data_IF_317317215433
#
_entry.id   IF_317317215433
#
_cell.length_a   1.000
_cell.length_b   1.000
_cell.length_c   1.000
_cell.angle_alpha   90.00
_cell.angle_beta   90.00
_cell.angle_gamma   90.00
#
_symmetry.space_group_name_H-M   'P 1'
#
loop_
_entity.id
_entity.type
_entity.pdbx_description
1 polymer ?
#
# COMPACT_ATOMS: atom_id res chain seq x y z
N UNK A 1 1.10 -2.56 -17.24
CA UNK A 1 2.49 -3.34 -17.55
C UNK A 1 2.80 -3.47 -15.86
N UNK A 2 3.71 -4.71 -15.42
CA UNK A 2 3.96 -4.63 -14.51
C UNK A 2 5.09 -3.22 -13.81
N UNK A 3 4.68 -2.24 -12.98
CA UNK A 3 5.79 -1.32 -12.47
C UNK A 3 7.32 -2.04 -12.35
N UNK A 4 8.28 -1.48 -12.97
CA UNK A 4 9.79 -1.83 -12.34
C UNK A 4 9.83 -1.97 -11.02
N UNK A 5 9.64 -2.89 -10.21
CA UNK A 5 10.27 -2.59 -8.89
C UNK A 5 11.67 -2.08 -8.92
N UNK A 6 11.68 -0.72 -8.35
CA UNK A 6 12.99 -0.09 -8.48
C UNK A 6 13.58 -0.73 -7.44
N UNK A 7 14.78 -1.41 -7.57
CA UNK A 7 15.85 -2.17 -6.59
C UNK A 7 15.95 -2.19 -5.22
N UNK A 8 15.94 -0.73 -4.82
CA UNK A 8 15.90 -0.05 -3.86
C UNK A 8 14.83 -0.72 -2.60
N UNK A 9 13.92 -0.95 -3.42
CA UNK A 9 12.47 -0.96 -2.94
C UNK A 9 12.68 -2.48 -2.42
N UNK A 10 13.20 -3.31 -2.76
CA UNK A 10 12.74 -4.77 -2.25
C UNK A 10 13.06 -5.23 -0.74
N UNK A 11 13.85 -4.38 0.00
CA UNK A 11 13.44 -4.34 1.62
C UNK A 11 13.01 -4.06 2.13
N UNK A 12 12.01 -2.55 1.60
CA UNK A 12 10.88 -2.15 1.79
C UNK A 12 9.51 -2.94 2.60
N UNK A 13 8.96 -2.68 3.44
CA UNK A 13 7.60 -3.02 3.89
C UNK A 13 6.42 -1.83 3.53
N UNK A 14 5.39 -2.43 3.10
CA UNK A 14 4.43 -1.65 2.84
C UNK A 14 3.42 -2.37 3.55
N UNK A 15 1.92 -0.28 3.89
CA UNK A 15 1.12 -0.34 4.58
C UNK A 15 -0.05 0.17 3.40
N UNK A 16 -1.04 -0.49 3.49
CA UNK A 16 -1.96 -0.04 2.31
C UNK A 16 -2.76 0.55 3.39
N UNK A 17 -3.26 1.96 2.84
CA UNK A 17 -3.92 3.23 3.25
C UNK A 17 -5.21 3.19 2.18
N UNK A 18 -6.59 3.49 2.83
CA UNK A 18 -7.39 3.64 2.52
C UNK A 18 -8.10 5.27 2.86
N UNK A 19 -8.41 6.22 1.96
CA UNK A 19 -8.93 7.33 1.96
C UNK A 19 -7.61 8.32 2.15
N UNK A 20 -6.35 8.11 2.37
CA UNK A 20 -5.67 9.13 1.96
C UNK A 20 -5.08 9.52 0.76
N UNK A 21 -4.78 10.74 0.43
CA UNK A 21 -5.23 11.44 -0.60
C UNK A 21 -3.39 11.69 -0.86
N UNK A 22 -2.55 11.01 -1.42
CA UNK A 22 -1.47 11.28 -1.57
C UNK A 22 -0.99 11.46 -3.08
N UNK A 23 0.34 12.78 -3.55
CA UNK A 23 0.65 12.61 -4.92
C UNK A 23 0.51 11.42 -5.71
N UNK A 24 0.03 10.81 -6.61
CA UNK A 24 0.29 10.28 -7.44
C UNK A 24 0.99 10.39 -8.39
N UNK A 25 2.54 10.25 -8.52
CA UNK A 25 3.64 10.13 -9.77
C UNK A 25 4.21 9.09 -9.08
N UNK A 26 4.10 7.84 -10.83
CA UNK A 26 4.71 6.94 -10.83
C UNK A 26 6.33 6.84 -10.49
N UNK A 27 6.95 8.30 -10.45
CA UNK A 27 8.34 7.70 -10.90
C UNK A 27 9.04 8.42 -8.98
N UNK A 28 7.69 8.57 -8.06
CA UNK A 28 7.89 8.52 -6.18
C UNK A 28 7.14 7.78 -5.64
N UNK A 29 7.80 7.48 -4.50
CA UNK A 29 7.43 6.72 -3.47
C UNK A 29 6.73 7.50 -1.79
N UNK A 30 5.69 7.04 -1.42
CA UNK A 30 6.09 7.44 -0.42
C UNK A 30 6.22 6.93 0.81
N UNK A 31 6.92 6.96 1.90
CA UNK A 31 7.06 6.48 3.34
C UNK A 31 6.51 6.99 4.14
N UNK A 32 6.13 6.47 5.44
CA UNK A 32 5.34 6.74 6.85
C UNK A 32 6.33 6.37 7.65
N UNK A 33 6.65 6.71 8.92
CA UNK A 33 6.99 6.31 10.26
C UNK A 33 6.47 7.33 11.32
N UNK A 34 6.56 6.82 12.00
CA UNK A 34 6.08 7.79 13.26
C UNK A 34 7.47 9.02 13.96
N UNK A 35 8.77 9.13 13.44
CA UNK A 35 9.69 9.56 13.21
C UNK A 35 9.97 10.28 12.23
N UNK A 36 11.03 11.56 12.34
CA UNK A 36 11.03 12.32 11.07
C UNK A 36 11.81 11.17 9.64
N UNK A 37 11.30 11.97 8.43
CA UNK A 37 11.95 10.70 7.32
C UNK A 37 12.82 11.52 6.50
N UNK A 38 13.50 11.15 5.68
CA UNK A 38 14.43 11.64 4.24
C UNK A 38 13.28 11.68 3.04
N UNK A 39 13.44 12.88 2.32
CA UNK A 39 13.02 13.04 0.86
C UNK A 39 13.28 14.22 0.32
N UNK A 40 12.53 14.02 -0.78
CA UNK A 40 12.38 15.15 -2.04
C UNK A 40 11.86 15.86 -1.39
N UNK A 41 10.25 15.65 -1.02
CA UNK A 41 8.84 16.81 -0.41
C UNK A 41 8.65 15.67 0.91
N UNK A 42 7.33 16.83 1.30
CA UNK A 42 6.85 16.19 2.16
C UNK A 42 5.59 15.79 1.72
N UNK A 43 5.07 14.77 1.63
CA UNK A 43 3.56 14.13 1.04
C UNK A 43 2.50 14.34 1.91
N UNK A 44 2.26 14.78 2.51
CA UNK A 44 1.09 14.91 3.81
C UNK A 44 0.89 16.26 4.43
N UNK A 45 0.19 17.09 3.96
CA UNK A 45 -0.42 18.51 4.87
C UNK A 45 -1.36 18.09 5.74
N UNK A 46 -2.11 17.25 6.00
CA UNK A 46 -2.66 16.64 6.71
C UNK A 46 -2.36 15.87 8.19
N UNK A 47 -2.61 16.46 9.10
CA UNK A 47 -1.78 16.17 10.16
C UNK A 47 -2.42 14.66 10.77
N UNK A 48 -1.60 13.55 10.37
CA UNK A 48 -1.91 11.94 11.05
C UNK A 48 -1.41 11.99 11.89
N UNK A 49 -1.70 12.03 13.37
CA UNK A 49 -1.32 12.52 14.48
C UNK A 49 -0.16 11.43 14.25
N UNK A 50 1.21 11.66 14.87
CA UNK A 50 2.29 11.55 14.99
C UNK A 50 2.96 10.56 13.91
N UNK A 51 2.94 10.53 12.68
CA UNK A 51 3.21 10.37 11.55
C UNK A 51 3.86 11.13 10.43
N UNK A 52 4.87 10.60 10.20
CA UNK A 52 6.02 11.83 9.46
C UNK A 52 5.33 11.12 7.97
N UNK A 53 5.54 11.91 6.61
CA UNK A 53 4.88 11.21 5.39
C UNK A 53 6.32 11.73 4.40
N UNK A 54 7.07 11.20 3.72
CA UNK A 54 7.84 12.01 3.17
C UNK A 54 7.93 11.03 1.43
N UNK A 55 8.39 11.76 0.73
CA UNK A 55 8.55 11.34 -0.98
C UNK A 55 9.36 11.42 -1.23
N UNK A 56 10.34 10.21 -2.05
CA UNK A 56 11.50 10.16 -2.62
C UNK A 56 11.03 10.23 -3.93
N UNK A 57 11.83 10.77 -4.59
CA UNK A 57 11.50 10.72 -6.28
C UNK A 57 13.19 9.55 -6.94
N UNK A 58 12.18 8.60 -6.69
CA UNK A 58 12.67 7.35 -7.43
C UNK A 58 14.29 7.85 -8.64
N UNK A 59 13.81 8.73 -9.19
CA UNK A 59 14.83 8.84 -10.49
C UNK A 59 15.44 9.79 -9.67
N UNK A 60 15.69 9.98 -8.69
CA UNK A 60 17.14 11.35 -7.93
C UNK A 60 18.55 10.41 -8.17
N UNK A 61 19.71 11.18 -8.30
CA UNK A 61 20.64 10.37 -8.11
C UNK A 61 20.83 9.46 -6.27
N UNK A 62 20.32 10.40 -5.62
CA UNK A 62 19.99 10.20 -4.22
C UNK A 62 19.39 8.97 -3.67
N UNK A 63 18.62 8.79 -4.74
CA UNK A 63 17.11 8.13 -4.44
C UNK A 63 17.34 7.04 -3.05
N UNK A 64 18.32 6.14 -3.92
CA UNK A 64 18.81 4.66 -3.33
C UNK A 64 19.35 4.96 -1.75
N UNK A 65 19.62 6.41 -1.62
CA UNK A 65 19.99 6.70 -0.05
C UNK A 65 18.89 6.92 0.89
N UNK A 66 18.49 7.84 -0.08
CA UNK A 66 16.84 8.23 1.13
C UNK A 66 15.99 6.74 1.39
N UNK A 67 15.71 5.74 0.39
CA UNK A 67 15.51 4.76 0.65
C UNK A 67 15.86 3.56 1.52
N UNK A 68 17.32 3.43 1.25
CA UNK A 68 17.97 2.86 2.75
C UNK A 68 17.66 3.23 4.15
N UNK A 69 18.13 4.52 4.15
CA UNK A 69 18.29 4.99 5.50
C UNK A 69 16.69 5.15 5.79
N UNK A 70 15.54 5.26 5.35
CA UNK A 70 14.15 5.43 5.62
C UNK A 70 13.71 4.14 6.01
N UNK A 71 14.00 2.68 5.17
CA UNK A 71 14.15 1.36 5.89
C UNK A 71 14.48 1.01 7.12
N UNK A 72 16.15 1.73 6.93
CA UNK A 72 16.23 1.74 7.95
C UNK A 72 16.12 2.31 9.39
N UNK A 73 15.05 3.13 9.11
CA UNK A 73 14.01 3.99 10.36
C UNK A 73 13.06 3.69 10.30
N UNK A 74 12.88 2.26 9.78
CA UNK A 74 11.50 1.10 9.88
C UNK A 74 10.85 2.24 9.56
N UNK A 75 10.70 2.78 8.16
CA UNK A 75 9.57 3.15 7.24
C UNK A 75 8.50 2.43 6.82
N UNK A 76 7.48 2.31 6.15
CA UNK A 76 7.01 1.69 5.53
C UNK A 76 6.32 2.61 4.29
N UNK A 77 6.37 2.08 3.18
CA UNK A 77 5.98 2.54 1.51
C UNK A 77 4.19 2.13 2.28
N UNK A 78 3.94 3.66 1.90
CA UNK A 78 2.61 3.61 1.54
C UNK A 78 1.75 3.47 0.59
N UNK A 79 1.00 3.10 0.24
CA UNK A 79 0.39 2.67 -0.84
C UNK A 79 -1.59 2.76 -0.72
N UNK A 80 -1.66 3.82 -1.39
CA UNK A 80 -3.30 4.04 -1.33
C UNK A 80 -4.62 3.16 -2.25
N UNK A 81 -5.22 2.49 -1.48
CA UNK A 81 -5.70 1.34 -1.90
C UNK A 81 -7.23 1.86 -1.68
N UNK A 82 -8.23 1.56 -2.27
CA UNK A 82 -9.99 1.57 -2.48
C UNK A 82 -10.41 0.44 -1.61
N UNK A 83 -11.19 0.40 -1.37
CA UNK A 83 -11.89 -0.25 0.01
C UNK A 83 -12.26 -1.83 -0.71
N UNK A 84 -12.70 -1.56 -2.04
CA UNK A 84 -12.53 -2.50 -2.96
C UNK A 84 -11.94 -3.43 -2.84
N UNK A 85 -10.31 -2.96 -3.42
CA UNK A 85 -9.26 -3.42 -3.18
C UNK A 85 -9.12 -4.25 -1.68
N UNK A 86 -9.39 -3.63 -0.39
CA UNK A 86 -8.85 -4.05 0.52
C UNK A 86 -9.84 -5.34 0.62
N UNK A 87 -11.23 -5.34 1.04
CA UNK A 87 -12.03 -6.46 0.22
C UNK A 87 -11.17 -7.94 -0.04
N UNK A 88 -10.73 -7.33 -1.25
CA UNK A 88 -10.45 -8.41 -2.26
C UNK A 88 -8.98 -9.15 -1.83
N UNK A 89 -7.98 -8.17 -1.46
CA UNK A 89 -7.00 -8.42 -0.64
C UNK A 89 -7.26 -9.71 0.09
N UNK A 90 -7.93 -8.91 1.07
CA UNK A 90 -8.76 -9.92 2.44
C UNK A 90 -8.89 -11.14 2.40
N UNK A 91 -9.49 -11.27 0.77
CA UNK A 91 -10.43 -12.52 0.24
C UNK A 91 -9.37 -13.51 -0.25
N UNK A 92 -8.25 -12.91 -0.77
CA UNK A 92 -7.03 -14.25 -1.07
C UNK A 92 -7.17 -14.81 -0.40
N UNK A 93 -6.55 -16.23 -0.81
CA UNK A 93 -6.52 -17.09 -0.08
C UNK A 93 -7.57 -17.57 1.33
N UNK A 94 -8.66 -17.12 1.36
CA UNK A 94 -9.62 -16.73 2.46
C UNK A 94 -10.22 -18.32 2.50
N UNK A 95 -9.65 -19.34 3.05
CA UNK A 95 -11.14 -20.46 3.19
C UNK A 95 -12.70 -20.16 3.23
N UNK A 96 -12.87 -19.23 4.00
CA UNK A 96 -14.44 -18.70 3.90
C UNK A 96 -14.68 -17.36 2.25
N UNK A 97 -14.02 -17.54 1.73
CA UNK A 97 -14.48 -16.53 0.51
C UNK A 97 -15.71 -16.19 0.07
N UNK A 98 -16.16 -17.33 -0.50
CA UNK A 98 -17.45 -17.70 -1.02
C UNK A 98 -18.95 -17.36 0.21
N UNK A 99 -18.49 -17.51 1.18
CA UNK A 99 -19.62 -16.93 2.49
C UNK A 99 -19.51 -15.50 2.57
N UNK A 100 -18.30 -14.89 2.37
CA UNK A 100 -17.91 -13.80 2.45
C UNK A 100 -19.17 -12.85 1.16
N UNK A 101 -19.17 -13.72 0.51
CA UNK A 101 -19.54 -12.92 -1.74
C UNK A 101 -21.32 -13.18 -0.73
N UNK A 102 -21.89 -13.65 -0.44
CA UNK A 102 -22.95 -14.05 0.47
C UNK A 102 -23.92 -12.45 0.79
N UNK A 103 -22.56 -11.84 1.46
CA UNK A 103 -23.29 -10.70 2.35
C UNK A 103 -22.96 -9.44 0.95
N UNK A 104 -23.72 -8.32 1.89
CA UNK A 104 -23.31 -6.91 0.97
C UNK A 104 -22.31 -6.12 1.11
N UNK A 105 -21.72 -5.63 0.16
CA UNK A 105 -20.51 -5.24 0.29
C UNK A 105 -19.72 -4.56 1.59
N UNK A 106 -20.96 -3.47 1.73
CA UNK A 106 -20.65 -2.70 3.43
C UNK A 106 -20.61 -3.91 4.37
N UNK A 107 -21.25 -4.85 4.66
CA UNK A 107 -21.08 -5.88 5.36
C UNK A 107 -19.67 -6.59 5.22
N UNK A 108 -19.32 -7.19 3.78
CA UNK A 108 -18.37 -7.71 4.07
C UNK A 108 -16.96 -6.66 4.22
N UNK A 109 -16.98 -5.70 4.32
CA UNK A 109 -16.14 -4.96 4.60
C UNK A 109 -15.66 -4.90 6.05
N UNK A 110 -16.77 -3.93 7.08
CA UNK A 110 -17.57 -4.65 8.18
C UNK A 110 -16.50 -5.60 8.70
N UNK A 111 -16.78 -6.28 8.52
CA UNK A 111 -16.48 -8.32 8.75
C UNK A 111 -14.80 -8.33 8.23
N UNK A 112 -14.33 -7.46 7.32
CA UNK A 112 -13.24 -8.34 7.19
C UNK A 112 -12.06 -6.83 7.24
N UNK A 113 -12.24 -5.58 8.05
CA UNK A 113 -11.52 -4.82 8.13
C UNK A 113 -11.00 -4.81 9.68
N UNK A 114 -11.24 -5.59 10.50
CA UNK A 114 -10.56 -6.16 11.70
C UNK A 114 -9.40 -6.81 11.52
N UNK A 115 -9.32 -7.57 10.29
CA UNK A 115 -8.00 -8.80 9.33
C UNK A 115 -7.18 -7.33 8.98
N UNK A 116 -7.62 -6.42 8.83
CA UNK A 116 -6.36 -5.56 7.81
C UNK A 116 -5.07 -5.93 8.23
N UNK A 117 -4.73 -6.10 9.36
CA UNK A 117 -3.17 -6.03 9.61
C UNK A 117 -3.07 -7.65 9.05
N UNK A 118 -3.26 -8.06 8.55
CA UNK A 118 -2.93 -9.63 8.29
C UNK A 118 -2.09 -9.05 6.29
N UNK A 119 -2.72 -7.92 6.04
CA UNK A 119 -2.57 -7.79 4.16
C UNK A 119 -1.08 -6.38 5.05
N UNK A 120 -0.68 -6.51 6.20
CA UNK A 120 0.13 -4.88 6.18
C UNK A 120 1.31 -5.40 6.56
N UNK A 121 2.43 -4.62 6.59
CA UNK A 121 3.89 -4.74 6.71
C UNK A 121 4.72 -6.00 5.35
N UNK A 122 3.58 -6.40 4.78
CA UNK A 122 4.29 -7.60 3.37
C UNK A 122 5.70 -6.69 2.35
N UNK A 123 6.08 -7.68 2.29
CA UNK A 123 7.02 -7.15 1.74
C UNK A 123 6.94 -6.35 0.18
N UNK A 124 7.84 -5.08 -0.26
CA UNK A 124 7.34 -4.54 -1.27
C UNK A 124 6.80 -5.45 -2.51
N UNK A 125 7.28 -6.15 -3.04
CA UNK A 125 6.53 -7.36 -4.52
C UNK A 125 5.99 -8.07 -4.17
N UNK A 126 5.70 -8.58 -2.92
CA UNK A 126 4.35 -9.32 -2.62
C UNK A 126 3.44 -8.51 -2.17
N UNK A 127 3.32 -7.37 -1.91
CA UNK A 127 2.47 -6.66 -1.19
C UNK A 127 1.99 -5.96 -2.95
N UNK A 128 2.75 -5.42 -3.65
CA UNK A 128 2.09 -4.65 -5.05
C UNK A 128 1.17 -6.29 -6.02
N UNK A 129 2.02 -7.65 -5.69
CA UNK A 129 1.86 -8.32 -6.71
C UNK A 129 -0.35 -9.40 -5.80
N UNK A 130 0.37 -8.64 -4.69
CA UNK A 130 -1.20 -8.88 -3.91
C UNK A 130 -2.40 -8.32 -4.50
N UNK A 131 -1.80 -6.59 -4.30
CA UNK A 131 -2.90 -5.65 -4.99
C UNK A 131 -3.29 -6.25 -6.85
N UNK A 132 -2.25 -6.78 -7.25
CA UNK A 132 -2.24 -6.89 -8.53
C UNK A 132 -3.23 -7.64 -9.22
N UNK A 133 -3.45 -8.96 -8.55
CA UNK A 133 -4.63 -9.49 -8.23
C UNK A 133 -5.74 -8.81 -7.63
N UNK A 134 -5.94 -8.54 -6.36
CA UNK A 134 -6.90 -7.66 -6.26
C UNK A 134 -7.77 -7.28 -7.65
N UNK A 135 -6.88 -6.58 -8.33
CA UNK A 135 -7.22 -5.71 -9.52
C UNK A 135 -7.58 -6.21 -10.61
N UNK A 136 -7.10 -7.80 -10.72
CA UNK A 136 -7.35 -8.19 -11.71
C UNK A 136 -8.69 -9.36 -11.41
N UNK A 137 -9.17 -9.20 -9.73
CA UNK A 137 -10.23 -9.99 -9.99
C UNK A 137 -11.71 -8.55 -9.99
N UNK A 138 -11.09 -7.56 -9.61
CA UNK A 138 -11.96 -6.54 -9.41
C UNK A 138 -12.80 -6.40 -10.83
N UNK A 139 -11.51 -6.19 -11.89
CA UNK A 139 -11.94 -5.64 -13.34
C UNK A 139 -12.71 -6.63 -13.77
N UNK A 140 -12.27 -8.13 -13.65
CA UNK A 140 -13.16 -9.38 -14.31
C UNK A 140 -14.43 -9.09 -14.10
N UNK A 141 -14.89 -9.00 -12.56
CA UNK A 141 -16.21 -8.67 -12.34
C UNK A 141 -17.14 -7.54 -12.90
N UNK A 142 -16.17 -6.66 -13.01
CA UNK A 142 -16.75 -5.66 -14.25
C UNK A 142 -17.27 -5.43 -15.58
N UNK A 143 -16.91 -7.05 -16.19
CA UNK A 143 -17.01 -7.37 -17.44
C UNK A 143 -17.89 -8.52 -17.67
N UNK A 144 -18.24 -8.50 -16.35
CA UNK A 144 -19.94 -9.49 -16.41
C UNK A 144 -21.11 -9.05 -16.46
#
# INVERSE_FOLDING_TARGET
MPIPIHPALADAKVVFARGLKLPCNPDHVVFNAPRPLLGTQLSCTEWCHGRFYAQVNLADAYATGFVKQNIDLDARVVVTVTDEEVVEMLLIDNRYRDRYREFAFDQQLEMLLPNLSKIQSLQYGDALAMLDVAQAIIKASLSD
#
